data_IF_483775199219
#
_entry.id   IF_483775199219
#
_cell.length_a   1.000
_cell.length_b   1.000
_cell.length_c   1.000
_cell.angle_alpha   90.00
_cell.angle_beta   90.00
_cell.angle_gamma   90.00
#
_symmetry.space_group_name_H-M   'P 1'
#
loop_
_entity.id
_entity.type
_entity.pdbx_description
1 polymer ?
#
# COMPACT_ATOMS: atom_id res chain seq x y z
N UNK A 1 15.35 10.67 9.02
CA UNK A 1 16.17 9.50 8.21
C UNK A 1 15.06 8.44 8.59
N UNK A 2 14.52 7.69 6.78
CA UNK A 2 14.10 6.79 6.90
C UNK A 2 15.19 5.87 6.80
N UNK A 3 14.83 4.66 7.69
CA UNK A 3 15.51 3.13 7.67
C UNK A 3 15.84 2.61 6.45
N UNK A 4 16.54 2.70 5.32
CA UNK A 4 16.66 2.30 3.82
C UNK A 4 16.20 0.90 4.25
N UNK A 5 16.79 -0.23 5.02
CA UNK A 5 16.27 -1.31 5.39
C UNK A 5 15.08 -1.48 5.58
N UNK A 6 14.22 -1.12 6.49
CA UNK A 6 12.64 -0.99 6.48
C UNK A 6 12.13 -0.37 5.86
N UNK A 7 12.08 -0.14 4.89
CA UNK A 7 11.47 0.57 3.42
C UNK A 7 11.80 -0.93 2.42
N UNK A 8 13.30 -1.31 2.35
CA UNK A 8 13.35 -2.24 1.25
C UNK A 8 12.11 -3.14 1.78
N UNK A 9 12.64 -4.25 2.86
CA UNK A 9 11.93 -5.31 3.26
C UNK A 9 10.22 -4.81 3.01
N UNK A 10 9.60 -3.68 3.43
CA UNK A 10 8.66 -3.45 3.15
C UNK A 10 8.27 -3.45 1.65
N UNK A 11 8.93 -2.83 0.84
CA UNK A 11 8.33 -2.58 -0.60
C UNK A 11 8.01 -4.00 -1.32
N UNK A 12 9.60 -5.50 -0.21
CA UNK A 12 9.06 -6.51 -1.18
C UNK A 12 7.93 -7.36 -0.54
N UNK A 13 7.87 -7.13 0.77
CA UNK A 13 6.53 -7.63 0.85
C UNK A 13 5.27 -7.39 0.53
N UNK A 14 4.90 -5.76 0.62
CA UNK A 14 4.03 -5.40 -0.78
C UNK A 14 3.56 -6.30 -2.36
N UNK A 15 5.17 -6.80 -2.78
CA UNK A 15 5.72 -7.30 -3.81
C UNK A 15 5.07 -8.68 -3.99
N UNK A 16 5.87 -9.39 -2.61
CA UNK A 16 4.89 -10.69 -2.89
C UNK A 16 3.53 -10.94 -2.47
N UNK A 17 3.15 -10.13 -1.67
CA UNK A 17 1.43 -10.06 -1.80
C UNK A 17 0.26 -9.69 -2.66
N UNK A 18 1.53 -9.19 -3.51
CA UNK A 18 0.48 -8.46 -4.84
C UNK A 18 0.18 -9.53 -5.84
N UNK A 19 1.75 -10.34 -5.81
CA UNK A 19 2.27 -11.18 -6.98
C UNK A 19 1.05 -12.48 -6.30
N UNK A 20 1.08 -13.01 -4.97
CA UNK A 20 0.34 -13.83 -4.84
C UNK A 20 -0.78 -14.24 -5.20
N UNK A 21 -1.45 -12.51 -4.83
CA UNK A 21 -3.32 -12.38 -5.18
C UNK A 21 -2.94 -12.37 -6.69
N UNK A 22 -2.37 -12.89 -7.66
CA UNK A 22 -2.41 -12.86 -9.08
C UNK A 22 -3.05 -14.35 -9.31
N UNK A 23 -2.10 -14.84 -8.49
CA UNK A 23 -2.59 -16.81 -8.50
C UNK A 23 -3.56 -16.88 -7.70
N UNK A 24 -4.53 -16.32 -6.74
CA UNK A 24 -5.25 -16.91 -5.93
C UNK A 24 -6.42 -16.60 -6.63
N UNK A 25 -7.43 -17.70 -7.07
CA UNK A 25 -9.07 -17.82 -7.27
C UNK A 25 -9.40 -17.16 -5.91
N UNK A 26 -9.59 -17.52 -5.03
CA UNK A 26 -9.82 -17.33 -3.37
C UNK A 26 -10.33 -15.50 -3.41
N UNK A 27 -8.90 -14.46 -4.13
CA UNK A 27 -8.95 -13.92 -4.21
C UNK A 27 -9.22 -13.07 -5.64
N UNK A 28 -10.55 -13.09 -6.03
CA UNK A 28 -10.94 -12.49 -7.42
C UNK A 28 -10.24 -11.48 -7.61
N UNK A 29 -10.36 -10.46 -6.62
CA UNK A 29 -9.01 -8.84 -7.15
C UNK A 29 -8.48 -8.43 -7.81
N UNK A 30 -7.69 -9.49 -7.77
CA UNK A 30 -6.28 -9.46 -8.60
C UNK A 30 -5.62 -10.67 -9.19
N UNK A 31 -7.06 -11.75 -9.57
CA UNK A 31 -6.82 -12.81 -9.54
C UNK A 31 -6.50 -12.58 -11.54
N UNK A 32 -5.67 -13.30 -12.10
CA UNK A 32 -5.28 -12.73 -13.36
C UNK A 32 -5.27 -11.61 -13.56
N UNK A 33 -5.21 -10.55 -13.51
CA UNK A 33 -4.90 -8.90 -13.56
C UNK A 33 -3.57 -8.59 -13.54
N UNK A 34 -3.20 -8.78 -15.11
CA UNK A 34 -1.86 -8.18 -15.73
C UNK A 34 -1.56 -7.00 -14.73
N UNK A 35 -2.26 -6.04 -14.62
CA UNK A 35 -2.12 -4.99 -14.22
C UNK A 35 -1.06 -4.87 -12.43
N UNK A 36 -1.85 -5.89 -11.95
CA UNK A 36 -1.72 -6.11 -10.41
C UNK A 36 -0.02 -6.98 -10.30
N UNK A 37 0.08 -8.00 -11.38
CA UNK A 37 1.16 -8.30 -11.33
C UNK A 37 2.71 -7.76 -11.61
N UNK A 38 2.29 -6.72 -12.62
CA UNK A 38 3.06 -5.44 -13.20
C UNK A 38 3.73 -4.82 -11.57
N UNK A 39 2.33 -4.57 -11.03
CA UNK A 39 2.75 -3.93 -10.13
C UNK A 39 3.44 -4.19 -8.60
N UNK A 40 2.94 -6.20 -8.93
CA UNK A 40 3.61 -6.57 -7.40
C UNK A 40 5.19 -6.90 -8.08
N UNK A 41 5.55 -7.10 -9.37
CA UNK A 41 7.02 -7.50 -10.13
C UNK A 41 7.91 -5.93 -9.95
N UNK A 42 7.07 -4.49 -10.02
CA UNK A 42 7.49 -3.20 -9.75
C UNK A 42 8.16 -3.09 -8.39
N UNK A 43 7.32 -3.42 -7.22
CA UNK A 43 7.29 -3.41 -6.06
C UNK A 43 8.56 -4.44 -5.31
N UNK A 44 8.80 -5.34 -6.11
CA UNK A 44 10.12 -6.88 -6.36
C UNK A 44 11.38 -5.77 -6.44
N UNK A 45 11.31 -5.34 -8.07
CA UNK A 45 12.03 -5.18 -8.50
C UNK A 45 12.85 -3.56 -7.87
N UNK A 46 12.10 -2.97 -7.61
CA UNK A 46 12.26 -1.67 -7.51
C UNK A 46 13.27 -1.46 -6.23
N UNK A 47 13.38 -1.83 -4.74
CA UNK A 47 14.07 -1.90 -4.10
C UNK A 47 15.49 -3.02 -4.38
N UNK A 48 15.64 -3.48 -5.25
CA UNK A 48 16.68 -3.96 -5.61
C UNK A 48 17.75 -3.41 -6.74
N UNK A 49 17.06 -2.44 -7.67
CA UNK A 49 17.60 -1.19 -7.98
C UNK A 49 18.13 0.32 -7.23
N UNK A 50 17.69 0.21 -6.26
CA UNK A 50 17.39 1.20 -5.58
C UNK A 50 18.89 0.85 -4.40
N UNK A 51 18.58 -0.51 -3.86
CA UNK A 51 20.41 -1.25 -3.47
C UNK A 51 22.02 -1.05 -4.22
N UNK A 52 21.11 -1.23 -5.38
CA UNK A 52 22.31 -1.45 -6.89
C UNK A 52 23.07 -0.02 -7.55
N UNK A 53 21.75 0.81 -7.26
CA UNK A 53 22.36 2.23 -8.18
C UNK A 53 22.08 3.32 -7.03
N UNK A 54 22.67 2.76 -6.35
CA UNK A 54 21.95 4.17 -4.68
C UNK A 54 20.91 5.23 -5.53
N UNK A 55 19.58 4.93 -5.76
CA UNK A 55 18.67 5.90 -6.27
C UNK A 55 17.60 6.31 -4.94
N UNK A 56 17.23 7.59 -4.54
CA UNK A 56 16.02 7.33 -4.33
C UNK A 56 14.98 7.35 -4.74
N UNK A 57 14.04 6.40 -4.47
CA UNK A 57 12.57 5.73 -5.51
C UNK A 57 11.39 6.40 -4.52
N UNK A 58 11.75 7.22 -3.58
CA UNK A 58 10.60 7.25 -2.40
C UNK A 58 9.29 7.57 -3.20
N UNK A 59 9.44 8.66 -4.12
CA UNK A 59 8.31 9.59 -5.65
C UNK A 59 7.97 7.94 -6.13
N UNK A 60 8.78 6.86 -6.68
CA UNK A 60 8.07 5.91 -7.53
C UNK A 60 7.25 4.78 -6.49
N UNK A 61 8.05 4.84 -5.16
CA UNK A 61 6.97 3.40 -3.74
C UNK A 61 5.76 4.33 -3.66
N UNK A 62 5.69 5.85 -3.69
CA UNK A 62 3.95 6.32 -3.52
C UNK A 62 3.34 6.75 -5.20
N UNK A 63 4.33 6.77 -6.01
CA UNK A 63 3.30 6.00 -7.04
C UNK A 63 3.11 4.90 -7.66
N UNK A 64 3.68 3.90 -6.92
CA UNK A 64 3.05 2.63 -6.54
C UNK A 64 2.07 1.87 -5.90
N UNK A 65 1.78 2.89 -4.80
CA UNK A 65 0.87 2.81 -3.90
C UNK A 65 -0.31 3.44 -4.55
N UNK A 66 -0.63 4.44 -4.99
CA UNK A 66 -1.27 4.87 -5.77
C UNK A 66 -2.17 4.16 -6.99
N UNK A 67 -1.32 3.34 -7.75
CA UNK A 67 -1.55 2.32 -8.45
C UNK A 67 -2.81 1.01 -8.16
N UNK A 68 -1.44 0.88 -6.67
CA UNK A 68 -2.45 -0.33 -6.40
C UNK A 68 -3.59 0.20 -5.56
N UNK A 69 -3.77 1.40 -5.12
CA UNK A 69 -4.70 1.70 -4.40
C UNK A 69 -6.34 2.38 -5.50
N UNK A 70 -5.75 2.15 -6.79
CA UNK A 70 -6.56 2.08 -8.16
C UNK A 70 -6.95 0.41 -8.57
N UNK A 71 -6.13 0.04 -8.45
CA UNK A 71 -6.35 -1.38 -8.81
C UNK A 71 -7.77 -1.97 -7.70
N UNK A 72 -7.37 -1.56 -6.44
CA UNK A 72 -8.63 -1.86 -5.23
C UNK A 72 -9.93 -1.38 -5.28
N UNK A 73 -9.99 -0.03 -5.88
CA UNK A 73 -10.85 0.98 -6.31
C UNK A 73 -11.48 -0.02 -7.57
N UNK A 74 -10.76 0.05 -8.68
CA UNK A 74 -11.83 -0.64 -9.87
C UNK A 74 -12.06 -2.06 -9.61
N UNK A 75 -11.78 -2.62 -8.60
CA UNK A 75 -12.54 -4.22 -8.03
C UNK A 75 -13.44 -3.72 -7.40
N UNK A 76 -13.54 -2.99 -6.73
CA UNK A 76 -14.77 -3.06 -5.93
C UNK A 76 -16.18 -2.44 -6.74
N UNK A 77 -15.52 -1.30 -7.84
CA UNK A 77 -16.93 -0.85 -9.18
C UNK A 77 -17.44 -1.93 -9.81
N UNK A 78 -16.39 -2.88 -10.14
CA UNK A 78 -16.80 -3.63 -11.34
C UNK A 78 -17.73 -4.48 -10.04
N UNK A 79 -17.24 -5.49 -8.71
CA UNK A 79 -17.76 -6.11 -8.39
C UNK A 79 -19.11 -5.62 -7.30
N UNK A 80 -19.41 -3.83 -7.31
CA UNK A 80 -20.58 -4.28 -6.75
C UNK A 80 -21.50 -2.89 -7.66
N UNK A 81 -21.34 -3.43 -8.95
CA UNK A 81 -21.77 -2.53 -10.00
C UNK A 81 -21.83 -1.35 -9.92
N UNK A 82 -20.62 -0.57 -9.49
CA UNK A 82 -21.09 0.93 -9.25
C UNK A 82 -19.68 1.44 -10.10
N UNK A 83 -19.77 3.02 -9.94
CA UNK A 83 -18.89 3.35 -10.20
C UNK A 83 -17.69 4.00 -9.36
N UNK A 84 -16.26 3.91 -10.08
CA UNK A 84 -14.99 3.88 -9.32
C UNK A 84 -15.20 5.36 -8.11
N UNK A 85 -14.78 4.95 -7.05
CA UNK A 85 -14.49 5.91 -6.14
C UNK A 85 -13.22 6.87 -6.39
N UNK A 86 -12.80 7.70 -7.00
CA UNK A 86 -11.75 8.31 -6.82
C UNK A 86 -11.31 8.82 -5.81
N UNK A 87 -12.30 9.71 -4.26
CA UNK A 87 -12.24 10.26 -3.53
C UNK A 87 -10.44 9.26 -2.43
N UNK A 88 -10.48 8.16 -2.31
CA UNK A 88 -9.63 7.87 -1.92
C UNK A 88 -8.00 7.84 -2.52
N UNK A 89 -7.92 7.72 -3.95
CA UNK A 89 -7.02 7.99 -4.82
C UNK A 89 -6.56 9.71 -4.35
N UNK A 90 -7.51 10.46 -4.73
CA UNK A 90 -7.64 11.90 -4.32
C UNK A 90 -6.58 12.34 -3.00
N UNK A 91 -7.01 11.70 -1.64
CA UNK A 91 -6.78 11.66 -0.57
C UNK A 91 -5.46 11.41 -0.84
N UNK A 92 -5.15 10.21 -1.20
CA UNK A 92 -3.60 10.03 -0.84
C UNK A 92 -2.78 10.46 -1.55
N UNK A 93 -3.34 10.97 -2.82
CA UNK A 93 -2.80 12.00 -3.55
C UNK A 93 -2.36 13.12 -3.63
N UNK A 94 -3.07 13.87 -2.64
CA UNK A 94 -3.24 15.54 -2.11
C UNK A 94 -2.13 15.34 -1.03
N UNK A 95 -2.09 14.09 -0.12
CA UNK A 95 -1.22 14.82 1.26
C UNK A 95 0.06 14.65 0.73
N UNK A 96 0.66 13.62 -0.55
CA UNK A 96 1.92 13.57 -0.45
C UNK A 96 2.25 14.81 -1.21
N UNK A 97 1.37 15.18 -2.73
CA UNK A 97 2.10 16.59 -3.05
C UNK A 97 1.73 17.65 -2.47
N UNK A 98 0.29 17.59 -1.48
CA UNK A 98 0.66 18.86 -0.83
C UNK A 98 1.48 18.95 0.25
N UNK A 99 2.32 17.91 0.79
CA UNK A 99 3.57 18.28 2.08
C UNK A 99 4.55 18.20 0.68
N UNK A 100 4.83 18.09 -0.17
CA UNK A 100 5.76 18.16 -1.11
C UNK A 100 5.72 19.51 -1.12
N UNK A 101 4.92 20.50 -2.01
CA UNK A 101 4.55 21.57 -2.29
C UNK A 101 4.75 22.35 -1.31
N UNK A 102 4.70 22.13 0.00
CA UNK A 102 4.71 23.05 1.39
C UNK A 102 6.21 23.29 1.81
N UNK A 103 6.99 21.94 2.00
CA UNK A 103 7.93 22.11 2.84
C UNK A 103 9.38 21.79 1.52
N UNK A 104 9.15 21.61 0.65
CA UNK A 104 9.96 21.00 -0.82
C UNK A 104 10.80 20.19 -0.28
N UNK A 105 10.55 18.92 0.35
CA UNK A 105 11.24 17.91 1.09
C UNK A 105 10.06 16.39 0.38
N UNK A 106 11.35 15.82 -0.12
CA UNK A 106 10.80 15.00 -0.85
C UNK A 106 10.43 13.51 0.04
N UNK A 107 10.64 13.70 1.80
CA UNK A 107 10.53 13.37 2.52
C UNK A 107 8.32 13.13 3.02
N UNK A 108 8.54 13.62 2.10
CA UNK A 108 6.63 13.96 2.35
C UNK A 108 5.95 12.96 1.63
N UNK A 109 6.54 12.38 0.57
CA UNK A 109 6.05 11.81 -0.29
C UNK A 109 5.73 10.49 0.05
N UNK A 110 6.49 9.71 1.46
CA UNK A 110 6.84 8.61 2.56
C UNK A 110 5.10 8.86 3.55
N UNK A 111 4.93 9.82 3.72
CA UNK A 111 3.45 10.26 4.47
C UNK A 111 2.20 10.47 3.25
N UNK A 112 2.53 10.52 1.99
CA UNK A 112 1.47 10.18 1.41
C UNK A 112 1.58 8.58 0.78
N UNK A 113 2.54 7.92 1.07
CA UNK A 113 2.84 6.66 1.10
C UNK A 113 2.01 5.76 1.50
N UNK A 114 1.49 6.42 3.25
CA UNK A 114 1.59 5.50 4.52
C UNK A 114 -0.03 6.22 4.17
N UNK A 115 -0.68 7.18 3.62
CA UNK A 115 -1.88 7.15 3.90
C UNK A 115 -2.68 6.40 2.71
N UNK A 116 -1.47 6.37 1.57
CA UNK A 116 -2.06 5.77 0.34
C UNK A 116 -2.10 3.83 0.79
N UNK A 117 -1.27 3.59 1.57
CA UNK A 117 -1.06 1.99 1.91
C UNK A 117 -2.52 1.83 2.76
N UNK A 118 -2.83 3.00 3.84
CA UNK A 118 -4.02 2.88 4.53
C UNK A 118 -5.08 3.34 4.23
N UNK A 119 -5.49 3.59 3.25
CA UNK A 119 -6.72 3.25 2.13
C UNK A 119 -6.77 1.97 1.55
N UNK A 120 -5.58 1.45 1.01
CA UNK A 120 -5.24 0.58 0.43
C UNK A 120 -5.97 -0.97 1.15
N UNK A 121 -5.58 -0.71 2.21
CA UNK A 121 -5.97 -1.58 3.49
C UNK A 121 -7.22 -1.64 3.78
N UNK A 122 -7.64 -0.59 3.65
CA UNK A 122 -9.54 0.12 4.30
C UNK A 122 -10.06 -1.09 3.77
N UNK A 123 -10.00 -0.13 2.20
CA UNK A 123 -10.43 -0.88 1.22
C UNK A 123 -10.85 -2.13 0.82
N UNK A 124 -9.37 -2.50 0.91
CA UNK A 124 -9.23 -4.05 0.50
C UNK A 124 -9.80 -4.69 2.05
N UNK A 125 -10.12 -3.86 2.74
CA UNK A 125 -11.09 -4.97 4.09
C UNK A 125 -12.89 -4.53 3.67
N UNK A 126 -13.35 -3.67 3.03
CA UNK A 126 -14.13 -3.53 2.28
C UNK A 126 -15.05 -4.49 0.95
N UNK A 127 -13.33 -4.82 0.31
CA UNK A 127 -13.71 -5.70 -0.78
C UNK A 127 -13.37 -7.28 -0.46
N UNK A 128 -13.08 -7.59 0.30
CA UNK A 128 -12.75 -9.05 1.09
C UNK A 128 -14.77 -9.52 1.68
N UNK A 129 -14.70 -8.74 2.03
CA UNK A 129 -16.52 -9.05 2.10
C UNK A 129 -17.69 -9.24 1.26
N UNK A 130 -16.46 -8.97 -0.22
CA UNK A 130 -17.36 -8.77 -1.61
C UNK A 130 -17.40 -10.77 -1.64
N UNK A 131 -16.00 -11.35 -0.92
CA UNK A 131 -14.93 -12.24 -1.10
C UNK A 131 -15.59 -13.86 -0.03
N UNK A 132 -16.54 -13.02 0.91
CA UNK A 132 -17.00 -13.47 2.35
C UNK A 132 -16.01 -14.25 3.35
N UNK A 133 -14.52 -13.50 2.99
CA UNK A 133 -13.56 -13.38 4.30
C UNK A 133 -14.37 -13.05 5.72
N UNK A 134 -14.01 -13.85 6.45
CA UNK A 134 -14.60 -13.44 7.88
C UNK A 134 -13.66 -12.47 8.89
N UNK A 135 -12.31 -12.53 8.41
CA UNK A 135 -11.66 -11.77 9.32
C UNK A 135 -11.13 -10.49 8.38
N UNK A 136 -12.21 -9.37 8.06
CA UNK A 136 -11.63 -8.37 7.64
C UNK A 136 -11.23 -7.06 8.56
N UNK A 137 -11.54 -7.40 9.44
CA UNK A 137 -11.30 -6.47 10.52
C UNK A 137 -9.33 -6.18 10.99
N UNK A 138 -8.83 -7.47 10.09
CA UNK A 138 -7.50 -7.39 10.35
C UNK A 138 -6.88 -6.44 9.43
N UNK A 139 -7.65 -6.11 7.82
CA UNK A 139 -7.27 -4.93 7.17
C UNK A 139 -7.45 -3.50 8.06
N UNK A 140 -8.24 -3.25 8.83
CA UNK A 140 -8.86 -2.77 9.25
C UNK A 140 -7.73 -2.07 10.38
N UNK A 141 -6.70 -3.45 11.20
CA UNK A 141 -6.10 -3.08 12.43
C UNK A 141 -5.06 -2.45 11.21
N UNK A 142 -4.84 -3.14 9.97
CA UNK A 142 -3.01 -2.64 9.30
C UNK A 142 -3.43 -1.30 9.16
N UNK A 143 -4.78 -0.57 8.73
CA UNK A 143 -5.07 0.79 7.91
C UNK A 143 -4.56 1.33 9.50
N UNK A 144 -5.05 1.20 10.84
CA UNK A 144 -4.71 2.17 11.99
C UNK A 144 -3.09 2.09 12.00
N UNK A 145 -2.35 0.92 11.88
CA UNK A 145 -1.29 1.11 12.08
C UNK A 145 -0.69 2.20 11.36
N UNK A 146 -1.18 1.73 9.76
CA UNK A 146 -0.66 2.74 8.78
C UNK A 146 -0.92 4.71 9.36
N UNK A 147 -2.25 4.88 9.47
CA UNK A 147 -2.70 6.25 9.89
C UNK A 147 -2.03 6.57 11.14
N UNK A 148 -1.48 5.85 12.11
CA UNK A 148 -0.69 5.82 13.18
C UNK A 148 0.42 6.31 12.96
N UNK A 149 1.03 5.73 11.61
CA UNK A 149 2.78 6.13 10.99
C UNK A 149 2.17 7.36 10.98
N UNK A 150 1.90 8.12 9.95
CA UNK A 150 1.00 9.23 9.58
C UNK A 150 1.56 10.61 10.54
N UNK A 151 0.20 10.12 11.32
CA UNK A 151 0.56 10.85 12.68
C UNK A 151 2.14 10.97 13.65
N UNK A 152 2.94 9.87 13.26
CA UNK A 152 3.95 9.84 14.10
C UNK A 152 5.09 10.96 12.93
N UNK A 153 4.79 10.61 11.51
CA UNK A 153 5.73 11.28 10.84
C UNK A 153 5.34 12.45 11.33
N UNK A 154 4.46 13.27 11.26
CA UNK A 154 4.07 14.23 11.30
C UNK A 154 4.06 15.27 12.79
N UNK A 155 4.31 14.55 13.80
CA UNK A 155 4.63 14.91 14.78
C UNK A 155 6.57 14.95 15.06
N UNK A 156 7.03 14.26 14.14
CA UNK A 156 8.58 14.06 13.67
C UNK A 156 9.08 12.93 14.36
N UNK A 157 8.20 12.07 14.38
CA UNK A 157 8.64 10.82 15.53
C UNK A 157 9.24 9.33 13.86
N UNK A 158 9.84 9.87 13.54
CA UNK A 158 10.35 8.77 12.54
C UNK A 158 10.38 7.45 12.87
N UNK A 159 11.15 7.09 14.08
CA UNK A 159 11.54 5.72 14.12
C UNK A 159 10.18 4.68 14.24
N UNK A 160 9.23 6.02 15.17
CA UNK A 160 8.12 4.89 15.33
C UNK A 160 7.16 5.17 13.98
N UNK A 161 7.24 6.33 13.19
CA UNK A 161 6.28 5.75 11.77
C UNK A 161 6.85 4.92 11.50
N UNK A 162 8.24 4.68 11.23
CA UNK A 162 8.63 3.11 10.25
C UNK A 162 8.12 2.32 11.05
N UNK A 163 8.38 1.46 12.20
CA UNK A 163 7.78 0.69 12.86
C UNK A 163 6.42 0.69 12.51
N UNK A 164 5.47 1.90 12.80
CA UNK A 164 3.86 1.35 12.36
C UNK A 164 3.81 1.43 10.94
N UNK A 165 4.23 1.82 10.25
CA UNK A 165 4.50 1.27 8.73
C UNK A 165 5.06 0.18 7.87
N UNK A 166 6.10 -0.82 8.87
CA UNK A 166 6.28 -2.27 8.97
C UNK A 166 5.04 -2.59 9.46
N UNK A 167 5.01 -3.25 10.80
CA UNK A 167 4.12 -3.54 11.14
C UNK A 167 2.32 -3.17 10.49
N UNK A 168 2.20 -2.26 10.20
CA UNK A 168 0.92 -2.54 9.17
C UNK A 168 0.86 -2.89 8.01
N UNK A 169 1.92 -3.24 7.38
CA UNK A 169 2.44 -3.67 6.20
C UNK A 169 2.79 -5.60 6.07
N UNK A 170 2.73 -5.44 7.24
CA UNK A 170 3.33 -7.18 7.49
C UNK A 170 1.98 -7.49 8.10
N UNK A 171 0.93 -7.29 8.71
CA UNK A 171 -0.46 -7.44 9.11
C UNK A 171 -1.11 -7.39 7.41
N UNK A 172 -0.92 -6.76 6.87
CA UNK A 172 -1.56 -6.53 5.56
C UNK A 172 -1.45 -8.03 4.82
N UNK A 173 -0.14 -8.40 4.64
CA UNK A 173 0.38 -9.07 4.30
C UNK A 173 0.13 -10.70 4.69
N UNK A 174 -0.08 -11.44 5.95
CA UNK A 174 -0.33 -12.35 7.00
C UNK A 174 -1.63 -12.41 6.06
N UNK A 175 -3.07 -11.45 6.91
CA UNK A 175 -4.18 -11.22 6.21
C UNK A 175 -4.11 -11.55 4.83
N UNK A 176 -3.64 -11.50 3.49
CA UNK A 176 -3.52 -11.38 2.51
C UNK A 176 -3.18 -13.17 2.44
N UNK A 177 -2.02 -13.65 2.68
CA UNK A 177 -1.57 -15.14 2.80
C UNK A 177 -2.73 -15.75 3.14
N UNK A 178 -3.31 -15.61 4.20
CA UNK A 178 -4.25 -16.16 4.48
C UNK A 178 -5.17 -16.68 4.07
N UNK A 179 -5.95 -15.67 3.37
CA UNK A 179 -6.71 -15.73 2.03
C UNK A 179 -6.30 -16.66 0.72
N UNK A 180 -5.00 -16.63 0.24
CA UNK A 180 -4.47 -17.22 -0.79
C UNK A 180 -4.40 -18.89 0.11
N UNK A 181 -4.11 -19.09 0.44
CA UNK A 181 -4.37 -20.38 1.54
C UNK A 181 -5.34 -21.18 0.75
#
# INVERSE_FOLDING_TARGET
MICPIIREVVEISIGISVVSLFFSKKFPLMYKSFLALVIGAFFLAEPLLDYLLDIDSTVFEFIGALLLLWVVERFIAVNKNSRINFYPLILGGFVGVLGFVLTKDLAYFHAGTLITFALVAFRTGIAVEITHWEHKNVFLISSLFLFAGVLAFALTLFMLSDFLYYGGIFVFMFAVIEITL
#
